data_IF_422570764833
#
_entry.id   IF_422570764833
#
_cell.length_a   1.000
_cell.length_b   1.000
_cell.length_c   1.000
_cell.angle_alpha   90.00
_cell.angle_beta   90.00
_cell.angle_gamma   90.00
#
_symmetry.space_group_name_H-M   'P 1'
#
loop_
_entity.id
_entity.type
_entity.pdbx_description
1 polymer ?
#
# COMPACT_ATOMS: atom_id res chain seq x y z
N UNK A 1 17.32 6.89 -18.85
CA UNK A 1 17.34 8.33 -19.09
C UNK A 1 17.15 8.14 -17.28
N UNK A 2 18.05 9.38 -16.30
CA UNK A 2 17.96 9.87 -14.93
C UNK A 2 17.81 11.50 -15.43
N UNK A 3 17.56 12.42 -16.18
CA UNK A 3 17.60 13.73 -16.22
C UNK A 3 15.77 13.91 -16.51
N UNK A 4 15.97 15.28 -16.25
CA UNK A 4 14.39 15.83 -16.22
C UNK A 4 14.11 16.26 -17.82
N UNK A 5 15.08 16.65 -18.34
CA UNK A 5 14.56 16.14 -19.72
C UNK A 5 14.82 15.08 -20.46
N UNK A 6 14.83 14.00 -20.38
CA UNK A 6 14.31 12.45 -20.51
C UNK A 6 13.09 12.53 -20.64
N UNK A 7 12.21 13.07 -19.77
CA UNK A 7 10.49 13.18 -19.69
C UNK A 7 9.97 13.95 -20.66
N UNK A 8 10.69 15.18 -20.48
CA UNK A 8 10.28 16.46 -21.69
C UNK A 8 10.66 15.89 -22.61
N UNK A 9 11.39 15.21 -23.08
CA UNK A 9 11.47 14.59 -24.66
C UNK A 9 10.54 12.99 -25.04
N UNK A 10 10.23 12.62 -24.14
CA UNK A 10 9.72 11.60 -24.11
C UNK A 10 7.77 12.38 -24.53
N UNK A 11 7.80 12.87 -23.54
CA UNK A 11 6.86 13.93 -23.96
C UNK A 11 6.45 14.39 -25.01
N UNK A 12 7.37 14.93 -25.83
CA UNK A 12 7.11 15.65 -27.19
C UNK A 12 7.29 14.94 -28.05
N UNK A 13 8.49 13.66 -28.08
CA UNK A 13 8.36 12.62 -29.10
C UNK A 13 7.07 12.07 -29.01
N UNK A 14 6.46 11.20 -28.01
CA UNK A 14 4.86 11.22 -28.08
C UNK A 14 3.92 11.91 -28.84
N UNK A 15 3.36 13.55 -28.04
CA UNK A 15 2.86 14.07 -28.57
C UNK A 15 2.68 14.28 -30.45
N UNK A 16 4.38 14.36 -31.07
CA UNK A 16 4.37 14.05 -32.46
C UNK A 16 4.46 13.42 -33.27
N UNK A 17 4.66 12.14 -32.13
CA UNK A 17 4.26 10.69 -33.10
C UNK A 17 2.58 10.59 -32.96
N UNK A 18 1.92 10.95 -32.14
CA UNK A 18 0.15 10.68 -32.40
C UNK A 18 -0.27 11.80 -33.74
N UNK A 19 0.22 12.67 -33.92
CA UNK A 19 -0.28 13.47 -34.82
C UNK A 19 0.16 13.64 -36.06
N UNK A 20 1.71 13.31 -35.96
CA UNK A 20 2.60 12.99 -37.57
C UNK A 20 2.38 11.27 -38.13
N UNK A 21 2.27 10.37 -37.16
CA UNK A 21 1.95 8.96 -37.58
C UNK A 21 0.48 8.12 -37.52
N UNK A 22 -0.19 9.37 -37.43
CA UNK A 22 -1.91 9.04 -37.05
C UNK A 22 -2.16 8.10 -38.21
N UNK A 23 -1.82 8.50 -39.62
CA UNK A 23 -2.34 7.52 -40.77
C UNK A 23 -1.77 6.36 -40.51
N UNK A 24 -0.94 5.99 -39.63
CA UNK A 24 0.18 4.54 -39.84
C UNK A 24 -0.44 4.15 -39.10
N UNK A 25 -0.87 4.34 -37.66
CA UNK A 25 -1.38 3.94 -36.58
C UNK A 25 -2.82 3.61 -36.52
N UNK A 26 -3.70 4.20 -37.33
CA UNK A 26 -5.03 3.66 -37.96
C UNK A 26 -4.77 2.18 -38.80
N UNK A 27 -3.65 2.11 -38.84
CA UNK A 27 -3.44 0.37 -39.92
C UNK A 27 -3.30 -0.86 -39.03
N UNK A 28 -3.27 -0.08 -37.60
CA UNK A 28 -2.27 -1.09 -36.91
C UNK A 28 -3.60 -2.26 -36.66
N UNK A 29 -3.61 -3.48 -36.82
CA UNK A 29 -4.40 -4.51 -36.85
C UNK A 29 -5.08 -4.41 -34.83
N UNK A 30 -6.07 -4.65 -34.49
CA UNK A 30 -7.00 -5.04 -33.28
C UNK A 30 -6.08 -5.82 -32.59
N UNK A 31 -5.45 -6.77 -33.39
CA UNK A 31 -4.94 -8.25 -32.65
C UNK A 31 -3.54 -7.82 -32.01
N UNK A 32 -2.85 -6.76 -32.51
CA UNK A 32 -1.42 -6.48 -31.93
C UNK A 32 -1.50 -5.66 -30.51
N UNK A 33 -3.12 -4.97 -30.70
CA UNK A 33 -3.19 -4.11 -29.56
C UNK A 33 -3.87 -4.46 -28.50
N UNK A 34 -4.09 -6.24 -28.43
CA UNK A 34 -4.87 -6.67 -27.34
C UNK A 34 -4.01 -7.67 -26.84
N UNK A 35 -3.07 -8.42 -27.43
CA UNK A 35 -1.62 -8.76 -27.06
C UNK A 35 -0.79 -8.06 -26.02
N UNK A 36 -0.74 -6.57 -26.96
CA UNK A 36 0.04 -5.26 -25.97
C UNK A 36 -0.60 -5.20 -24.50
N UNK A 37 -1.70 -4.96 -24.43
CA UNK A 37 -2.46 -4.91 -22.94
C UNK A 37 -2.09 -6.13 -22.53
N UNK A 38 -2.46 -7.26 -23.09
CA UNK A 38 -1.87 -8.55 -22.26
C UNK A 38 -1.04 -9.05 -21.71
N UNK A 39 0.22 -8.31 -22.19
CA UNK A 39 1.83 -8.59 -21.76
C UNK A 39 1.59 -7.11 -20.65
N UNK A 40 1.16 -6.31 -20.93
CA UNK A 40 1.04 -5.35 -19.65
C UNK A 40 0.39 -5.65 -18.43
N UNK A 41 -0.91 -6.47 -18.87
CA UNK A 41 -1.38 -6.87 -17.60
C UNK A 41 -0.52 -7.83 -16.56
N UNK A 42 0.41 -8.69 -17.82
CA UNK A 42 0.64 -9.51 -17.30
C UNK A 42 1.97 -9.28 -16.48
N UNK A 43 2.79 -8.48 -17.03
CA UNK A 43 3.79 -7.33 -16.65
C UNK A 43 3.61 -6.57 -14.92
N UNK A 44 2.43 -6.15 -14.93
CA UNK A 44 1.85 -5.49 -13.69
C UNK A 44 1.32 -6.53 -12.79
N UNK A 45 1.10 -7.47 -12.79
CA UNK A 45 0.78 -8.91 -11.68
C UNK A 45 1.80 -8.78 -11.46
N UNK A 46 2.15 -8.48 -10.20
CA UNK A 46 3.50 -9.17 -9.22
C UNK A 46 3.34 -10.35 -8.42
N UNK A 47 4.11 -11.44 -9.27
CA UNK A 47 3.28 -12.98 -8.92
C UNK A 47 4.20 -13.36 -7.89
N UNK A 48 5.35 -12.00 -7.18
CA UNK A 48 5.76 -12.00 -5.43
C UNK A 48 4.38 -11.93 -4.07
N UNK A 49 3.61 -11.48 -4.89
CA UNK A 49 2.32 -10.58 -4.38
C UNK A 49 1.67 -11.81 -3.63
N UNK A 50 1.52 -12.68 -4.55
CA UNK A 50 0.71 -14.17 -3.37
C UNK A 50 1.75 -15.08 -2.28
N UNK A 51 2.70 -15.07 -2.73
CA UNK A 51 3.67 -14.91 -1.73
C UNK A 51 3.64 -14.36 0.02
N UNK A 52 3.67 -12.87 -0.40
CA UNK A 52 4.02 -11.80 0.42
C UNK A 52 2.46 -11.81 1.43
N UNK A 53 1.34 -12.27 0.62
CA UNK A 53 0.03 -12.21 1.28
C UNK A 53 0.44 -13.28 2.61
N UNK A 54 0.85 -14.50 2.33
CA UNK A 54 0.81 -15.60 2.96
C UNK A 54 2.20 -15.45 4.43
N UNK A 55 3.04 -14.72 3.97
CA UNK A 55 3.78 -13.97 5.01
C UNK A 55 3.47 -12.74 5.85
N UNK A 56 3.02 -12.18 5.31
CA UNK A 56 2.31 -10.89 6.34
C UNK A 56 1.34 -10.82 7.57
N UNK A 57 1.14 -9.68 7.84
CA UNK A 57 0.19 -9.86 9.40
C UNK A 57 -1.02 -10.42 8.89
N UNK A 58 -1.82 -11.46 9.49
CA UNK A 58 -2.93 -11.79 8.98
C UNK A 58 -4.49 -10.44 8.53
N UNK A 59 -4.26 -9.23 9.39
CA UNK A 59 -4.78 -8.40 9.04
C UNK A 59 -4.81 -7.66 7.37
N UNK A 60 -3.44 -7.52 7.32
CA UNK A 60 -3.05 -6.78 5.88
C UNK A 60 -3.42 -7.72 4.63
N UNK A 61 -2.88 -9.09 5.16
CA UNK A 61 -3.55 -10.55 4.03
C UNK A 61 -5.12 -9.91 3.63
N UNK A 62 -6.09 -10.42 4.68
CA UNK A 62 -7.51 -10.09 4.91
C UNK A 62 -7.65 -8.99 3.51
N UNK A 63 -7.09 -7.43 3.87
CA UNK A 63 -7.17 -6.04 3.30
C UNK A 63 -6.96 -6.54 1.68
N UNK A 64 -5.53 -7.17 1.22
CA UNK A 64 -5.50 -6.95 0.01
C UNK A 64 -6.19 -8.34 -0.44
N UNK A 65 -6.37 -9.45 0.19
CA UNK A 65 -7.92 -10.15 -0.80
C UNK A 65 -9.54 -9.21 -0.74
N UNK A 66 -9.62 -8.68 0.10
CA UNK A 66 -11.02 -8.25 0.26
C UNK A 66 -11.12 -6.73 -0.46
N UNK A 67 -9.90 -6.21 -1.16
CA UNK A 67 -9.50 -4.91 -2.29
C UNK A 67 -9.78 -5.74 -3.27
N UNK A 68 -8.90 -6.54 -3.65
CA UNK A 68 -9.03 -7.52 -4.87
C UNK A 68 -10.53 -8.00 -5.23
N UNK A 69 -10.92 -8.85 -4.07
CA UNK A 69 -12.60 -9.42 -4.51
C UNK A 69 -13.51 -8.05 -5.00
N UNK A 70 -13.38 -7.02 -4.34
CA UNK A 70 -14.61 -5.71 -4.62
C UNK A 70 -14.29 -4.95 -5.92
N UNK A 71 -12.76 -4.99 -6.54
CA UNK A 71 -12.09 -4.56 -7.47
C UNK A 71 -12.95 -5.31 -8.44
N UNK A 72 -12.54 -6.63 -8.71
CA UNK A 72 -13.19 -7.46 -9.90
C UNK A 72 -14.95 -7.44 -9.96
N UNK A 73 -15.90 -7.23 -8.63
CA UNK A 73 -16.85 -7.04 -8.86
C UNK A 73 -17.69 -6.28 -8.78
N UNK A 74 -17.10 -4.78 -8.73
CA UNK A 74 -17.50 -3.67 -8.52
C UNK A 74 -17.01 -2.17 -9.28
N UNK A 75 -16.03 -1.92 -9.00
CA UNK A 75 -15.23 -0.85 -9.04
C UNK A 75 -14.21 -0.54 -8.12
N UNK A 76 -12.62 0.06 -8.81
CA UNK A 76 -11.61 -0.27 -8.27
C UNK A 76 -11.29 1.30 -7.32
N UNK A 77 -12.54 2.48 -7.58
CA UNK A 77 -12.24 3.60 -6.46
C UNK A 77 -13.19 2.89 -5.57
N UNK A 78 -14.05 2.32 -5.46
CA UNK A 78 -15.06 1.69 -4.31
C UNK A 78 -13.78 0.46 -3.42
N UNK A 79 -13.03 0.40 -4.10
CA UNK A 79 -12.41 -1.01 -3.52
C UNK A 79 -10.84 -0.31 -2.75
N UNK A 80 -10.21 0.82 -3.32
CA UNK A 80 -9.42 1.37 -2.35
C UNK A 80 -9.89 2.26 -1.32
N UNK A 81 -11.20 2.60 -1.38
CA UNK A 81 -11.35 3.58 -0.21
C UNK A 81 -12.21 2.67 0.84
N UNK A 82 -12.68 1.47 0.61
CA UNK A 82 -12.73 0.74 1.62
C UNK A 82 -11.17 0.19 1.97
N UNK A 83 -10.21 -0.63 1.85
CA UNK A 83 -9.19 -0.70 1.76
C UNK A 83 -8.19 0.10 2.36
N UNK A 84 -8.73 1.37 2.05
CA UNK A 84 -7.60 2.27 3.26
C UNK A 84 -8.34 2.46 4.48
N UNK A 85 -9.39 2.54 4.70
CA UNK A 85 -10.40 2.71 5.60
C UNK A 85 -9.89 1.55 6.66
N UNK A 86 -9.86 0.36 6.46
CA UNK A 86 -9.56 -1.34 7.22
C UNK A 86 -8.20 -1.24 6.95
N UNK A 87 -7.27 -0.30 6.45
CA UNK A 87 -5.84 -0.43 6.72
C UNK A 87 -5.72 0.11 7.60
N UNK A 88 -5.85 2.17 7.62
CA UNK A 88 -6.02 2.40 8.81
C UNK A 88 -6.45 2.36 10.23
N UNK A 89 -7.51 1.43 10.14
CA UNK A 89 -7.97 1.15 11.48
C UNK A 89 -7.02 -0.15 12.15
N UNK A 90 -6.65 -0.91 11.06
CA UNK A 90 -6.03 -2.18 11.49
C UNK A 90 -4.28 -1.27 11.67
N UNK A 91 -3.68 -0.79 11.19
CA UNK A 91 -2.73 -0.04 11.63
C UNK A 91 -2.34 0.95 12.95
N UNK A 92 -3.86 1.26 13.22
CA UNK A 92 -4.13 1.99 14.47
C UNK A 92 -4.47 0.81 16.11
N UNK A 93 -4.75 -0.04 15.21
CA UNK A 93 -4.85 -1.42 16.33
C UNK A 93 -3.66 -1.45 16.96
N UNK A 94 -2.37 -2.44 16.07
CA UNK A 94 -0.92 -2.89 16.15
C UNK A 94 -0.64 -2.01 16.93
N UNK A 95 -0.45 -0.63 16.18
CA UNK A 95 0.25 0.44 17.01
C UNK A 95 0.13 0.35 18.36
N UNK A 96 -1.45 0.05 18.83
CA UNK A 96 -1.66 0.21 20.24
C UNK A 96 -0.93 -0.49 20.77
N UNK A 97 -1.03 -1.83 20.15
CA UNK A 97 -0.69 -3.37 20.76
C UNK A 97 0.99 -3.35 21.52
N UNK A 98 1.88 -2.17 21.08
CA UNK A 98 3.42 -2.64 20.74
C UNK A 98 3.99 -1.55 21.62
N UNK A 99 2.53 -0.98 22.45
CA UNK A 99 3.22 0.17 23.63
C UNK A 99 3.68 -1.03 25.08
N UNK A 100 5.20 -1.05 24.98
CA UNK A 100 6.11 -1.91 26.23
C UNK A 100 6.13 -1.06 27.44
N UNK A 101 5.54 -1.19 28.55
CA UNK A 101 6.07 -0.59 29.54
C UNK A 101 7.02 -1.07 30.66
N UNK A 102 8.02 -0.78 31.10
CA UNK A 102 9.11 -0.79 31.71
C UNK A 102 9.21 -0.35 32.96
N UNK A 103 9.17 -1.25 33.79
CA UNK A 103 9.53 -0.58 35.13
C UNK A 103 10.48 -0.69 35.83
N UNK A 104 11.34 0.19 35.72
CA UNK A 104 12.36 -0.29 36.91
C UNK A 104 12.97 0.19 38.08
N UNK A 105 12.43 -0.70 39.17
CA UNK A 105 12.65 0.19 40.56
C UNK A 105 14.09 0.27 41.21
N UNK A 106 14.16 1.58 41.17
CA UNK A 106 15.72 1.98 42.22
C UNK A 106 15.57 1.48 43.89
N UNK A 107 16.92 0.84 44.12
CA UNK A 107 16.08 0.15 45.77
C UNK A 107 16.69 1.55 46.43
N UNK A 108 17.42 2.45 46.35
CA UNK A 108 18.26 3.45 47.32
C UNK A 108 17.29 4.83 47.66
N UNK A 109 15.73 5.24 46.63
CA UNK A 109 14.94 6.45 47.43
C UNK A 109 13.87 5.58 47.29
N UNK A 110 13.07 5.91 47.75
CA UNK A 110 11.57 5.32 48.12
C UNK A 110 10.52 5.71 46.99
N UNK A 111 10.98 6.05 45.27
CA UNK A 111 10.33 6.97 44.33
C UNK A 111 10.68 5.26 43.09
N UNK A 112 9.43 5.03 42.69
CA UNK A 112 8.88 4.69 41.29
C UNK A 112 9.03 5.37 40.47
N UNK A 113 10.27 4.96 39.87
CA UNK A 113 10.43 5.71 38.12
C UNK A 113 9.85 4.98 37.11
N UNK A 114 8.74 5.15 36.55
CA UNK A 114 8.13 4.38 35.49
C UNK A 114 8.35 5.20 34.21
N UNK A 115 9.39 4.38 33.61
CA UNK A 115 9.54 4.86 32.11
C UNK A 115 8.85 4.07 31.27
N UNK A 116 7.73 4.94 30.82
CA UNK A 116 6.57 4.67 29.55
C UNK A 116 8.08 4.58 28.21
N UNK A 117 7.70 3.55 27.28
CA UNK A 117 8.17 3.50 25.87
C UNK A 117 7.20 3.11 24.74
N UNK A 118 6.29 3.81 24.39
CA UNK A 118 5.26 4.10 22.78
C UNK A 118 4.69 4.91 22.66
N UNK A 119 3.95 4.66 21.60
CA UNK A 119 2.93 5.63 21.15
C UNK A 119 1.89 5.97 21.59
N UNK A 120 1.66 7.04 22.29
CA UNK A 120 0.75 7.90 23.73
C UNK A 120 -0.40 8.05 22.75
N UNK A 121 -1.81 7.50 22.31
CA UNK A 121 -2.87 7.80 21.48
C UNK A 121 -4.06 7.40 22.24
N UNK A 122 -5.37 7.70 21.78
CA UNK A 122 -6.52 7.08 22.07
C UNK A 122 -6.89 5.43 22.45
N UNK A 123 -6.29 4.34 21.21
CA UNK A 123 -6.51 3.48 21.38
C UNK A 123 -5.44 2.80 22.18
N UNK A 124 -4.66 3.05 22.69
CA UNK A 124 -3.18 2.80 23.78
C UNK A 124 -3.77 2.73 25.36
N UNK A 125 -4.90 3.66 25.24
CA UNK A 125 -5.07 3.98 26.58
C UNK A 125 -5.97 3.47 27.64
N UNK A 126 -6.59 1.64 26.51
CA UNK A 126 -7.31 0.90 27.92
C UNK A 126 -6.15 -0.16 28.54
N UNK A 127 -5.01 0.10 27.42
CA UNK A 127 -3.64 -0.82 28.04
C UNK A 127 -2.76 -0.45 29.61
N UNK A 128 -3.32 0.55 29.69
CA UNK A 128 -2.56 1.63 30.78
C UNK A 128 -2.94 1.57 32.24
N UNK A 129 -3.84 0.50 31.96
CA UNK A 129 -4.20 -0.15 33.78
C UNK A 129 -3.08 -0.75 34.50
N UNK A 130 -2.88 0.08 34.97
CA UNK A 130 -1.77 -0.10 35.88
C UNK A 130 -3.05 -1.08 37.06
N UNK A 131 -2.58 -2.56 37.60
CA UNK A 131 -2.64 -3.45 38.96
C UNK A 131 -1.53 -3.08 39.57
#
# INVERSE_FOLDING_TARGET
>A
GRSRVSGLVMGITLGLSVFLLAPIMAQIPVAALVGLITLIAMNTFAWSSIVLVLRVNWIDAVVVVLVTVITVWKDLCIAVIVGLIINAVGFSWNAATRVKVTSEADEDTDTLIVRMRGPLFFGSALNYKME
#
